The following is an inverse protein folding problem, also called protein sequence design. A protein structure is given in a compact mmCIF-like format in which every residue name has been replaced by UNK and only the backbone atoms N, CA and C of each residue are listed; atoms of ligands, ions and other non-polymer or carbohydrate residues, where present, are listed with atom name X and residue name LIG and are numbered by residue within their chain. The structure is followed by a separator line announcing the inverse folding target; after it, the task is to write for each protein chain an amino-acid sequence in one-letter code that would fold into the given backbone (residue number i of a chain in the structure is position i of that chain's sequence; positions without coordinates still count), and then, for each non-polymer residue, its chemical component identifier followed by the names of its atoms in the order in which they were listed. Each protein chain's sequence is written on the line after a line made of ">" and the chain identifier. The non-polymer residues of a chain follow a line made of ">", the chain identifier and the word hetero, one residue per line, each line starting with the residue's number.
data_IF_322999250155
#
_entry.id   IF_322999250155
#
_cell.length_a   1.000
_cell.length_b   1.000
_cell.length_c   1.000
_cell.angle_alpha   90.00
_cell.angle_beta   90.00
_cell.angle_gamma   90.00
#
_symmetry.space_group_name_H-M   'P 1'
#
loop_
_entity.id
_entity.type
_entity.pdbx_description
1 polymer ?
#
# COMPACT_ATOMS: atom_id res chain seq x y z
N UNK A 1 -17.22 6.30 -0.76
CA UNK A 1 -18.67 6.41 -0.35
C UNK A 1 -19.79 6.14 -1.24
N UNK A 2 -19.81 6.61 -2.09
CA UNK A 2 -20.70 6.34 -3.06
C UNK A 2 -21.45 5.02 -3.23
N UNK A 3 -19.96 3.87 -3.75
CA UNK A 3 -20.04 2.82 -3.63
C UNK A 3 -20.89 1.81 -2.50
N UNK A 4 -20.40 2.25 -1.75
CA UNK A 4 -20.68 1.52 -0.41
C UNK A 4 -22.24 2.01 -0.20
N UNK A 5 -22.80 3.33 -0.72
CA UNK A 5 -24.22 3.09 -0.42
C UNK A 5 -24.88 2.96 -1.83
N UNK A 6 -24.80 1.78 -2.38
CA UNK A 6 -25.09 1.63 -4.04
C UNK A 6 -24.81 -0.07 -3.51
N UNK A 7 -23.86 -0.51 -2.70
CA UNK A 7 -24.01 -2.07 -2.12
C UNK A 7 -25.20 -2.68 -1.62
N UNK A 8 -25.41 -2.09 -0.49
CA UNK A 8 -26.73 -2.47 0.11
C UNK A 8 -28.33 -2.77 -1.09
N UNK A 9 -28.15 -1.86 -1.75
CA UNK A 9 -29.20 -2.12 -2.72
C UNK A 9 -29.04 -2.72 -3.65
N UNK A 10 -27.75 -3.42 -3.74
CA UNK A 10 -27.55 -4.67 -4.83
C UNK A 10 -27.84 -6.40 -3.77
N UNK A 11 -28.45 -6.21 -2.56
CA UNK A 11 -28.24 -7.41 -1.84
C UNK A 11 -27.03 -7.48 -0.90
N UNK A 12 -25.72 -6.95 -1.21
CA UNK A 12 -24.37 -6.63 -0.56
C UNK A 12 -24.70 -5.53 0.35
N UNK A 13 -25.35 -6.09 1.55
CA UNK A 13 -25.20 -5.39 2.95
C UNK A 13 -24.38 -5.76 4.23
N UNK A 14 -23.55 -7.13 3.90
CA UNK A 14 -22.51 -7.76 4.39
C UNK A 14 -21.16 -6.85 4.48
N UNK A 15 -20.58 -6.82 5.67
CA UNK A 15 -19.44 -5.92 5.06
C UNK A 15 -18.07 -7.19 4.53
N UNK A 16 -17.95 -7.84 4.89
CA UNK A 16 -17.12 -8.78 3.94
C UNK A 16 -17.59 -8.90 2.68
N UNK A 17 -18.58 -9.14 2.49
CA UNK A 17 -18.65 -9.21 0.95
C UNK A 17 -18.67 -7.67 0.01
N UNK A 18 -18.60 -6.33 0.79
CA UNK A 18 -18.63 -5.37 0.20
C UNK A 18 -17.07 -5.21 0.42
N UNK A 19 -16.36 -5.63 1.10
CA UNK A 19 -14.71 -5.73 1.22
C UNK A 19 -14.32 -6.38 -0.18
N UNK A 20 -14.95 -7.54 -0.05
CA UNK A 20 -14.52 -8.20 -1.45
C UNK A 20 -14.96 -7.67 -2.75
N UNK A 21 -15.49 -6.77 -3.28
CA UNK A 21 -16.18 -5.97 -4.37
C UNK A 21 -14.94 -5.05 -3.90
N UNK A 22 -14.61 -4.20 -3.44
CA UNK A 22 -13.86 -3.18 -2.97
C UNK A 22 -12.15 -4.31 -3.71
N UNK A 23 -11.80 -5.07 -3.21
CA UNK A 23 -10.71 -5.99 -3.98
C UNK A 23 -10.61 -6.14 -4.79
N UNK A 24 -12.03 -6.95 -5.77
CA UNK A 24 -11.87 -6.31 -7.47
C UNK A 24 -11.56 -5.46 -7.91
N UNK A 25 -12.52 -4.75 -7.62
CA UNK A 25 -12.31 -3.81 -8.35
C UNK A 25 -10.72 -2.88 -8.08
N UNK A 26 -9.88 -2.79 -7.13
CA UNK A 26 -8.68 -2.93 -6.85
C UNK A 26 -7.71 -3.61 -8.00
N UNK A 27 -8.08 -4.75 -8.03
CA UNK A 27 -7.32 -5.62 -8.90
C UNK A 27 -7.26 -5.78 -10.66
N UNK A 28 -8.70 -5.46 -10.75
CA UNK A 28 -9.09 -5.08 -12.17
C UNK A 28 -8.32 -3.47 -12.20
N UNK A 29 -8.51 -2.31 -11.37
CA UNK A 29 -8.07 -1.14 -11.96
C UNK A 29 -6.43 -1.41 -11.42
N UNK A 30 -5.72 -2.27 -11.09
CA UNK A 30 -4.17 -2.87 -10.97
C UNK A 30 -4.08 -2.98 -11.98
N UNK A 31 -4.99 -4.28 -13.06
CA UNK A 31 -4.16 -5.02 -14.20
C UNK A 31 -3.90 -3.83 -15.78
N UNK A 32 -4.40 -2.73 -15.27
CA UNK A 32 -3.80 -1.10 -16.35
C UNK A 32 -2.43 -1.22 -16.19
N UNK A 33 -1.56 -1.82 -15.16
CA UNK A 33 -0.11 -1.66 -14.77
C UNK A 33 0.21 -3.14 -15.76
N UNK A 34 -0.26 -3.66 -15.83
CA UNK A 34 0.33 -4.45 -17.06
C UNK A 34 0.15 -4.10 -18.72
N UNK A 35 -0.57 -3.93 -18.48
CA UNK A 35 -1.00 -3.23 -20.05
C UNK A 35 0.09 -1.42 -20.58
N UNK A 36 0.21 -0.87 -19.03
CA UNK A 36 0.94 0.19 -19.35
C UNK A 36 2.42 -0.02 -19.23
N UNK A 37 3.12 -1.08 -18.51
CA UNK A 37 3.83 -1.30 -18.50
C UNK A 37 4.59 -1.68 -19.60
N UNK A 38 3.83 -2.65 -20.33
CA UNK A 38 3.78 -3.05 -21.61
C UNK A 38 4.04 -2.22 -22.46
N UNK A 39 3.43 -1.43 -22.79
CA UNK A 39 3.27 -0.06 -23.54
C UNK A 39 4.22 0.69 -23.57
N UNK A 40 4.45 1.15 -22.26
CA UNK A 40 6.07 2.25 -21.75
C UNK A 40 7.54 1.11 -22.19
N UNK A 41 7.41 -0.23 -21.84
CA UNK A 41 8.61 -1.39 -22.75
C UNK A 41 8.65 -0.90 -24.04
N UNK A 42 7.44 -0.85 -24.75
CA UNK A 42 7.40 -1.09 -26.93
C UNK A 42 7.86 0.50 -26.83
N UNK A 43 7.58 1.64 -25.99
CA UNK A 43 7.77 3.08 -26.16
C UNK A 43 9.45 2.68 -26.09
N UNK A 44 10.09 2.48 -25.22
CA UNK A 44 11.46 2.71 -24.91
C UNK A 44 12.20 1.61 -25.71
N UNK A 45 12.03 0.42 -25.81
CA UNK A 45 12.71 -0.46 -26.92
C UNK A 45 11.51 -0.98 -28.00
N UNK A 46 11.12 -0.06 -29.14
CA UNK A 46 10.29 -0.83 -29.97
C UNK A 46 10.54 -2.36 -30.92
N UNK A 47 11.84 -2.60 -30.55
CA UNK A 47 12.52 -3.55 -31.33
C UNK A 47 12.42 -5.20 -30.76
N UNK A 48 12.01 -4.80 -29.34
CA UNK A 48 12.13 -5.77 -28.27
C UNK A 48 10.97 -6.24 -27.67
N UNK A 49 9.65 -7.25 -28.26
CA UNK A 49 8.91 -7.28 -28.08
C UNK A 49 8.75 -8.43 -26.76
N UNK A 50 9.77 -8.84 -26.62
CA UNK A 50 9.91 -10.03 -25.79
C UNK A 50 10.22 -8.97 -23.92
N UNK A 51 11.14 -8.15 -24.09
CA UNK A 51 11.46 -7.15 -22.71
C UNK A 51 9.98 -6.54 -22.32
N UNK A 52 8.73 -5.92 -23.51
CA UNK A 52 7.87 -5.56 -23.04
C UNK A 52 7.01 -6.69 -22.17
N UNK A 53 6.83 -8.14 -23.08
CA UNK A 53 5.96 -9.27 -22.29
C UNK A 53 6.95 -9.41 -20.72
N UNK A 54 7.97 -9.21 -20.96
CA UNK A 54 8.46 -9.14 -19.30
C UNK A 54 8.20 -8.27 -18.29
N UNK A 55 8.55 -6.97 -18.72
CA UNK A 55 7.93 -6.42 -17.92
C UNK A 55 6.31 -6.30 -17.59
N UNK A 56 5.67 -6.78 -18.69
CA UNK A 56 4.37 -6.72 -18.57
C UNK A 56 4.29 -8.11 -16.95
N UNK A 57 4.47 -9.00 -17.37
CA UNK A 57 4.64 -10.36 -16.16
C UNK A 57 5.02 -10.15 -14.89
N UNK A 58 5.76 -9.07 -14.88
CA UNK A 58 6.66 -8.53 -13.67
C UNK A 58 5.00 -7.95 -12.87
N UNK A 59 4.98 -7.17 -13.53
CA UNK A 59 3.17 -6.31 -13.10
C UNK A 59 2.54 -7.54 -12.96
N UNK A 60 2.27 -8.89 -13.15
CA UNK A 60 1.20 -9.63 -13.19
C UNK A 60 1.47 -10.51 -12.38
N UNK A 61 2.84 -10.74 -12.10
CA UNK A 61 3.25 -12.25 -11.16
C UNK A 61 4.62 -11.73 -10.39
N UNK A 62 4.65 -10.28 -10.30
CA UNK A 62 6.21 -9.96 -9.52
C UNK A 62 5.80 -10.11 -8.20
N UNK A 63 6.57 -11.24 -7.33
CA UNK A 63 6.10 -11.49 -6.29
C UNK A 63 4.84 -10.95 -5.39
N UNK A 64 5.24 -9.96 -4.75
CA UNK A 64 4.22 -8.91 -3.75
C UNK A 64 3.51 -8.14 -4.35
N UNK A 65 3.69 -8.42 -5.80
CA UNK A 65 2.54 -6.83 -6.94
C UNK A 65 1.30 -7.65 -6.70
N UNK A 66 0.51 -9.13 -7.14
CA UNK A 66 -0.50 -9.32 -6.99
C UNK A 66 -1.20 -8.69 -5.29
N UNK A 67 -0.33 -9.06 -4.14
CA UNK A 67 -0.98 -9.03 -3.17
C UNK A 67 -1.02 -7.49 -3.27
N UNK A 68 -0.40 -6.47 -3.23
CA UNK A 68 -0.11 -4.67 -2.65
C UNK A 68 -1.21 -4.34 -3.94
N UNK A 69 -1.59 -5.24 -5.11
CA UNK A 69 -2.68 -4.68 -6.43
C UNK A 69 -4.06 -4.48 -5.45
N UNK A 70 -4.29 -5.53 -4.83
CA UNK A 70 -5.78 -5.46 -4.45
C UNK A 70 -5.71 -5.07 -3.14
N UNK A 71 -5.04 -4.23 -2.20
CA UNK A 71 -4.62 -3.66 -0.89
C UNK A 71 -4.84 -2.20 -1.18
N UNK A 72 -6.20 -1.40 -0.20
CA UNK A 72 -6.41 -0.31 -0.38
C UNK A 72 -5.55 0.86 0.42
N UNK A 73 -4.30 0.92 -0.46
CA UNK A 73 -2.99 1.37 -0.53
C UNK A 73 -2.78 2.84 -1.04
N UNK A 74 -3.13 4.31 -1.07
CA UNK A 74 -2.97 5.11 -1.93
C UNK A 74 -1.29 4.95 -1.96
N UNK A 75 -0.22 4.70 -2.42
CA UNK A 75 0.46 4.32 -3.09
C UNK A 75 0.29 3.47 -3.98
N UNK A 76 -0.86 2.56 -4.02
CA UNK A 76 -0.95 1.22 -5.21
C UNK A 76 -1.81 2.04 -6.42
N UNK A 77 -3.08 2.91 -5.68
CA UNK A 77 -3.94 3.32 -6.07
C UNK A 77 -3.40 4.63 -7.60
N UNK A 78 -2.46 5.69 -6.82
CA UNK A 78 -1.70 6.44 -7.66
C UNK A 78 -0.63 5.59 -8.67
N UNK A 79 -0.27 4.86 -9.00
CA UNK A 79 0.53 4.11 -10.19
C UNK A 79 -0.24 4.11 -11.12
N UNK A 80 -1.27 4.05 -11.50
CA UNK A 80 -1.62 3.55 -12.98
C UNK A 80 -2.06 5.17 -13.82
N UNK A 81 -2.34 6.02 -12.90
CA UNK A 81 -2.05 7.50 -13.91
C UNK A 81 -0.93 7.79 -13.47
N UNK A 82 0.33 7.62 -12.88
CA UNK A 82 1.50 7.71 -13.30
C UNK A 82 2.38 7.10 -14.16
N UNK A 83 2.00 5.61 -14.22
CA UNK A 83 2.63 4.78 -15.56
C UNK A 83 1.70 5.66 -16.89
N UNK A 84 0.86 5.73 -16.86
CA UNK A 84 -0.28 6.04 -17.98
C UNK A 84 0.49 8.08 -18.59
N UNK A 85 1.12 8.59 -17.36
CA UNK A 85 2.19 9.65 -17.59
C UNK A 85 3.10 9.21 -18.55
N UNK A 86 3.74 8.47 -17.67
CA UNK A 86 5.21 7.74 -18.56
C UNK A 86 4.97 7.73 -20.08
N UNK A 87 4.08 6.41 -20.09
CA UNK A 87 3.94 5.86 -20.92
C UNK A 87 3.71 6.76 -22.52
N UNK A 88 2.63 8.11 -22.33
CA UNK A 88 2.38 8.93 -23.20
C UNK A 88 3.69 9.67 -23.40
N UNK A 89 4.28 10.10 -22.49
CA UNK A 89 5.61 11.02 -22.72
C UNK A 89 6.55 10.28 -22.76
N UNK A 90 7.04 8.59 -23.37
CA UNK A 90 7.44 7.74 -23.95
C UNK A 90 7.47 7.94 -25.41
N UNK A 91 6.29 7.58 -25.79
CA UNK A 91 5.39 7.71 -27.36
C UNK A 91 6.17 8.36 -28.38
N UNK A 92 6.53 9.59 -28.22
CA UNK A 92 7.39 10.20 -29.21
C UNK A 92 8.34 11.37 -28.93
N UNK A 93 9.12 11.38 -29.81
CA UNK A 93 10.48 12.42 -29.55
C UNK A 93 10.21 13.82 -29.58
N UNK A 94 9.37 14.54 -29.76
CA UNK A 94 8.71 16.02 -29.48
C UNK A 94 7.16 15.60 -29.08
N UNK A 95 6.69 15.91 -27.71
CA UNK A 95 5.61 15.59 -27.80
C UNK A 95 4.53 16.43 -28.21
N UNK A 96 3.54 15.69 -28.88
CA UNK A 96 2.54 16.49 -29.05
C UNK A 96 1.40 16.55 -28.42
N UNK A 97 0.28 17.30 -28.33
CA UNK A 97 -0.56 17.58 -27.42
C UNK A 97 -1.59 16.45 -26.70
N UNK A 98 -1.56 15.44 -27.77
CA UNK A 98 -2.29 14.14 -26.94
C UNK A 98 -1.60 13.90 -26.10
N UNK A 99 -0.06 13.60 -25.63
CA UNK A 99 0.87 13.19 -24.95
C UNK A 99 1.21 14.15 -24.04
N UNK A 100 0.82 15.76 -23.99
CA UNK A 100 0.99 16.50 -23.03
C UNK A 100 0.02 16.56 -22.05
N UNK A 101 -1.28 16.44 -22.87
CA UNK A 101 -2.46 16.67 -22.28
C UNK A 101 -2.47 14.98 -21.66
N UNK A 102 -1.85 13.77 -21.92
CA UNK A 102 -2.10 13.04 -21.01
C UNK A 102 -1.37 12.73 -19.79
N UNK A 103 -0.03 13.21 -20.59
CA UNK A 103 0.64 13.34 -19.38
C UNK A 103 0.27 14.56 -18.02
N UNK A 104 0.11 15.76 -18.22
CA UNK A 104 -0.53 16.66 -17.44
C UNK A 104 -1.54 16.11 -16.80
N UNK A 105 -2.33 15.21 -17.26
CA UNK A 105 -3.92 14.43 -16.61
C UNK A 105 -3.25 13.47 -15.66
N UNK A 106 -2.34 12.51 -16.14
CA UNK A 106 -1.88 11.24 -15.59
C UNK A 106 -0.91 11.55 -14.15
N UNK A 107 0.14 12.76 -14.18
CA UNK A 107 0.79 13.58 -12.81
C UNK A 107 -0.54 13.91 -12.19
N UNK A 108 -1.24 14.85 -12.75
CA UNK A 108 -2.45 15.80 -11.49
C UNK A 108 -2.98 14.69 -10.88
N UNK A 109 -3.82 13.69 -11.45
CA UNK A 109 -4.40 12.48 -11.12
C UNK A 109 -3.97 11.83 -9.63
N UNK A 110 -2.39 11.15 -9.98
CA UNK A 110 -1.62 10.93 -9.28
C UNK A 110 -1.46 12.15 -7.90
N UNK A 111 -1.45 13.14 -7.99
CA UNK A 111 -0.75 13.70 -6.91
C UNK A 111 -1.96 14.48 -6.31
N UNK A 112 -3.36 14.02 -7.33
CA UNK A 112 -4.74 14.38 -6.45
C UNK A 112 -4.86 13.40 -5.21
N UNK A 113 -4.70 11.85 -5.62
CA UNK A 113 -4.37 10.75 -5.10
C UNK A 113 -3.31 10.71 -3.43
N UNK A 114 -2.39 11.29 -4.45
CA UNK A 114 -0.83 11.55 -3.27
C UNK A 114 -0.32 12.14 -3.60
N UNK A 115 -0.30 13.27 -2.86
CA UNK A 115 0.99 14.76 -2.84
C UNK A 115 1.76 14.48 -3.35
N UNK A 116 2.87 12.96 -2.56
CA UNK A 116 4.23 13.14 -2.76
C UNK A 116 4.73 12.92 -4.91
N UNK A 117 3.28 12.48 -4.95
CA UNK A 117 3.77 12.14 -6.56
C UNK A 117 3.52 13.21 -7.52
N UNK A 118 3.54 14.60 -7.29
CA UNK A 118 3.62 15.72 -7.74
C UNK A 118 5.52 16.14 -7.76
N UNK A 119 6.24 15.30 -7.15
CA UNK A 119 7.36 15.23 -7.37
C UNK A 119 7.85 14.54 -8.55
N UNK A 120 7.05 13.53 -8.89
CA UNK A 120 7.36 13.25 -10.36
C UNK A 120 7.08 14.64 -11.55
N UNK A 121 6.10 15.26 -11.74
CA UNK A 121 6.25 16.49 -12.07
C UNK A 121 7.14 17.26 -12.24
N UNK A 122 7.94 17.75 -10.91
CA UNK A 122 8.90 18.48 -10.57
C UNK A 122 10.07 17.89 -11.19
N UNK A 123 10.50 16.27 -11.14
CA UNK A 123 11.56 15.74 -11.71
C UNK A 123 11.70 15.75 -13.20
N UNK A 124 9.93 16.35 -13.73
CA UNK A 124 10.23 15.96 -15.69
C UNK A 124 10.88 17.47 -16.07
N UNK A 125 10.18 18.70 -14.98
CA UNK A 125 11.21 20.05 -15.34
C UNK A 125 12.95 19.90 -15.67
N UNK A 126 13.73 19.41 -15.00
CA UNK A 126 14.94 19.74 -15.58
C UNK A 126 15.25 18.93 -17.45
N UNK A 127 14.85 17.82 -17.40
CA UNK A 127 14.26 17.08 -18.91
C UNK A 127 13.77 17.93 -19.70
N UNK A 128 12.74 18.59 -19.38
CA UNK A 128 11.86 19.24 -20.40
C UNK A 128 12.83 20.46 -20.88
N UNK A 129 13.35 21.11 -19.53
CA UNK A 129 14.14 22.09 -20.01
C UNK A 129 15.74 22.08 -21.08
N UNK A 130 16.16 20.95 -20.98
CA UNK A 130 17.41 19.98 -21.80
C UNK A 130 16.66 19.68 -22.98
N UNK A 131 15.54 19.50 -23.30
CA UNK A 131 15.56 19.33 -24.34
C UNK A 131 14.77 20.19 -24.79
N UNK A 132 14.52 21.24 -24.67
CA UNK A 132 14.27 22.50 -24.93
C UNK A 132 12.63 22.54 -25.41
N UNK A 133 11.96 21.51 -24.90
CA UNK A 133 10.51 21.64 -24.80
C UNK A 133 9.95 22.56 -24.27
N UNK A 134 9.56 23.74 -24.32
CA UNK A 134 9.36 25.07 -23.31
C UNK A 134 7.72 24.54 -22.68
N UNK A 135 7.35 24.65 -24.69
CA UNK A 135 5.89 24.78 -24.54
C UNK A 135 4.84 23.25 -24.06
N UNK A 136 6.17 22.10 -23.93
CA UNK A 136 5.50 20.73 -23.55
C UNK A 136 5.38 20.84 -21.72
N UNK A 137 6.33 21.88 -21.49
CA UNK A 137 6.58 22.39 -19.95
C UNK A 137 5.24 22.38 -19.29
N UNK A 138 5.57 24.14 -20.12
CA UNK A 138 4.28 24.95 -19.42
C UNK A 138 2.73 24.09 -19.65
N UNK A 139 2.81 23.06 -20.59
CA UNK A 139 1.16 23.02 -21.13
C UNK A 139 1.28 21.59 -19.87
N UNK A 140 2.16 20.63 -19.58
CA UNK A 140 1.86 19.71 -18.61
C UNK A 140 1.71 20.11 -17.38
N UNK A 141 2.73 21.47 -17.02
CA UNK A 141 2.56 22.03 -15.86
C UNK A 141 0.98 22.49 -15.65
N UNK A 142 0.53 23.39 -16.75
CA UNK A 142 -1.14 23.52 -16.06
C UNK A 142 -1.96 22.74 -16.22
N UNK A 143 -1.49 21.96 -17.45
CA UNK A 143 -2.38 20.56 -17.28
C UNK A 143 -2.86 19.86 -16.00
N UNK A 144 -1.26 19.61 -15.47
CA UNK A 144 -1.34 18.90 -14.02
C UNK A 144 -2.13 19.11 -12.75
N UNK A 145 -1.60 20.62 -12.95
CA UNK A 145 -1.82 21.87 -12.16
C UNK A 145 -3.65 22.01 -11.79
N UNK A 146 -4.45 22.07 -13.11
CA UNK A 146 -6.09 22.03 -13.48
C UNK A 146 -6.87 20.66 -12.83
N UNK A 147 -5.92 19.60 -13.39
CA UNK A 147 -6.55 18.73 -12.88
C UNK A 147 -5.86 18.09 -11.21
N UNK A 148 -5.39 18.78 -10.57
CA UNK A 148 -4.85 18.46 -9.05
C UNK A 148 -6.69 18.91 -8.86
N UNK A 149 -6.21 20.89 -8.98
CA UNK A 149 -7.50 21.44 -8.29
C UNK A 149 -8.77 20.65 -8.44
N UNK A 150 -9.13 19.50 -9.72
CA UNK A 150 -10.42 19.05 -9.66
C UNK A 150 -10.58 18.06 -9.33
N UNK A 151 -9.09 17.16 -8.94
CA UNK A 151 -9.21 16.29 -8.04
C UNK A 151 -9.58 16.67 -6.61
N UNK A 152 -9.26 17.86 -6.01
CA UNK A 152 -10.01 18.53 -4.97
C UNK A 152 -10.94 19.13 -4.69
N UNK A 153 -11.86 19.17 -5.50
CA UNK A 153 -13.06 19.41 -5.76
C UNK A 153 -14.01 18.83 -4.81
N UNK A 154 -13.79 17.35 -4.56
CA UNK A 154 -14.68 16.75 -3.77
C UNK A 154 -14.69 17.79 -2.06
N UNK A 155 -13.99 18.54 -2.12
CA UNK A 155 -13.37 19.60 -0.56
C UNK A 155 -14.10 20.33 -0.33
N UNK A 156 -15.08 20.73 -1.61
CA UNK A 156 -16.01 21.67 -1.29
C UNK A 156 -17.41 21.39 -1.09
N UNK A 157 -17.51 19.67 -1.70
CA UNK A 157 -18.75 19.19 -0.84
C UNK A 157 -18.69 18.60 0.34
N UNK A 158 -17.44 18.34 1.35
CA UNK A 158 -17.06 17.32 1.72
C UNK A 158 -17.45 18.57 3.42
N UNK A 159 -16.55 19.12 3.46
CA UNK A 159 -15.83 20.31 4.02
C UNK A 159 -16.21 21.45 3.94
N UNK A 160 -17.03 22.11 2.90
CA UNK A 160 -17.41 23.68 2.29
C UNK A 160 -16.02 24.49 1.49
N UNK A 161 -14.93 24.13 2.02
CA UNK A 161 -13.55 24.58 1.43
C UNK A 161 -12.71 23.97 0.45
N UNK A 162 -12.35 24.80 -0.23
CA UNK A 162 -11.52 24.17 -1.29
C UNK A 162 -9.97 23.55 -0.14
N UNK A 163 -9.61 22.84 -1.61
CA UNK A 163 -7.90 21.92 -0.34
C UNK A 163 -7.82 21.96 1.06
N UNK A 164 -9.15 21.69 1.60
CA UNK A 164 -8.55 21.44 3.24
C UNK A 164 -7.84 20.01 3.16
N UNK A 165 -7.78 19.07 2.82
CA UNK A 165 -7.15 17.92 2.29
C UNK A 165 -5.42 17.93 2.35
N UNK A 166 -5.72 19.20 1.52
CA UNK A 166 -3.90 19.67 1.16
C UNK A 166 -3.35 20.51 2.89
N UNK A 167 -3.99 21.22 2.81
CA UNK A 167 -3.57 22.02 3.86
C UNK A 167 -3.74 21.03 5.22
N UNK A 168 -4.42 20.15 5.90
CA UNK A 168 -4.06 18.92 6.51
C UNK A 168 -2.95 18.43 6.44
N UNK A 169 -2.79 17.88 4.99
CA UNK A 169 -1.51 16.91 4.85
C UNK A 169 -0.38 17.84 4.93
N UNK A 170 -0.38 18.69 4.82
CA UNK A 170 0.79 19.94 5.26
C UNK A 170 1.09 19.77 6.57
N UNK A 171 0.21 20.50 7.45
CA UNK A 171 0.52 21.17 8.86
C UNK A 171 0.45 19.53 9.48
N UNK A 172 -0.50 18.55 9.16
CA UNK A 172 0.33 17.23 9.90
C UNK A 172 1.39 16.62 9.65
N UNK A 173 2.29 16.90 7.85
CA UNK A 173 3.68 16.50 8.12
C UNK A 173 4.59 17.50 8.95
N UNK A 174 4.09 18.68 9.13
CA UNK A 174 5.10 19.76 9.51
C UNK A 174 5.05 19.20 10.96
N UNK A 175 4.11 18.77 11.81
CA UNK A 175 3.77 18.57 12.90
C UNK A 175 4.33 17.19 13.35
N UNK A 176 4.15 16.74 12.68
CA UNK A 176 4.43 14.97 13.18
C UNK A 176 5.37 14.50 12.46
N UNK A 177 6.24 14.43 11.44
CA UNK A 177 7.45 14.29 10.52
C UNK A 177 8.17 13.28 11.15
N UNK A 178 8.80 13.60 12.10
CA UNK A 178 9.67 13.17 13.11
C UNK A 178 8.79 11.71 14.02
N UNK A 179 7.01 11.72 14.18
CA UNK A 179 7.21 10.44 15.06
C UNK A 179 6.80 9.39 14.45
N UNK A 180 7.55 8.70 13.08
CA UNK A 180 7.30 7.95 12.67
C UNK A 180 8.69 7.49 12.42
N UNK A 181 8.57 6.08 12.01
CA UNK A 181 10.16 4.82 12.07
C UNK A 181 10.98 5.62 11.06
N UNK A 182 12.30 6.20 11.06
CA UNK A 182 13.01 6.70 10.68
C UNK A 182 14.14 5.82 10.21
N UNK A 183 15.69 6.13 9.33
CA UNK A 183 16.34 5.58 9.26
C UNK A 183 17.38 6.08 8.46
N UNK A 184 18.40 5.30 7.88
CA UNK A 184 19.54 5.95 6.56
C UNK A 184 19.11 5.96 5.60
N UNK A 185 19.84 7.22 5.00
CA UNK A 185 19.21 7.78 3.23
C UNK A 185 19.57 6.62 2.40
N UNK A 186 20.44 5.19 2.78
CA UNK A 186 20.03 3.92 1.73
C UNK A 186 19.20 3.32 1.86
N UNK A 187 18.29 3.44 3.26
CA UNK A 187 17.48 2.46 3.49
C UNK A 187 16.39 1.91 2.24
N UNK A 188 16.23 2.75 1.17
CA UNK A 188 15.06 2.66 -0.26
C UNK A 188 15.78 1.81 -1.21
N UNK A 189 17.24 1.96 -0.95
CA UNK A 189 17.85 1.38 -1.87
C UNK A 189 17.94 -0.12 -1.44
N UNK A 190 18.12 -0.68 0.20
CA UNK A 190 17.82 -2.39 0.18
C UNK A 190 16.40 -2.85 0.33
N UNK A 191 15.41 -1.44 0.22
CA UNK A 191 14.11 -1.97 0.22
C UNK A 191 13.70 -2.63 -1.04
N UNK A 192 14.54 -1.45 -2.33
CA UNK A 192 14.59 -1.84 -4.01
C UNK A 192 14.81 -3.52 -4.00
N UNK A 193 16.38 -3.19 -3.45
CA UNK A 193 16.80 -4.62 -3.51
C UNK A 193 15.83 -6.09 -2.97
N UNK A 194 15.67 -5.75 -1.84
CA UNK A 194 14.34 -7.08 -0.84
C UNK A 194 13.66 -7.02 -2.18
N UNK A 195 12.69 -5.75 -2.14
CA UNK A 195 11.20 -5.75 -2.64
C UNK A 195 11.23 -6.52 -4.02
N UNK A 196 12.23 -6.31 -5.24
CA UNK A 196 12.73 -6.50 -6.12
C UNK A 196 13.37 -8.00 -6.20
N UNK A 197 13.59 -8.80 -5.40
CA UNK A 197 14.41 -10.24 -5.12
C UNK A 197 15.37 -10.21 -5.40
N UNK A 198 17.10 -10.63 -4.69
CA UNK A 198 18.03 -10.92 -5.47
C UNK A 198 17.97 -12.76 -6.14
N UNK A 199 18.43 -12.24 -7.30
CA UNK A 199 19.56 -12.17 -7.56
C UNK A 199 19.34 -10.61 -8.82
N UNK A 200 17.96 -10.80 -9.48
CA UNK A 200 17.14 -9.90 -10.19
C UNK A 200 17.10 -8.81 -10.03
N UNK A 201 16.95 -8.30 -8.38
CA UNK A 201 17.20 -6.72 -8.25
C UNK A 201 18.20 -6.18 -8.78
N UNK A 202 19.25 -6.53 -8.60
CA UNK A 202 20.67 -6.03 -8.89
C UNK A 202 20.98 -6.19 -10.45
N UNK A 203 20.13 -6.65 -11.07
CA UNK A 203 19.95 -6.39 -12.51
C UNK A 203 19.41 -5.35 -13.40
N UNK A 204 17.67 -5.50 -12.19
CA UNK A 204 17.08 -4.67 -12.48
C UNK A 204 17.44 -3.19 -12.26
N UNK A 205 18.37 -2.81 -11.17
CA UNK A 205 18.85 -1.49 -11.08
C UNK A 205 19.98 -0.99 -11.57
N UNK A 206 20.44 -2.29 -11.86
CA UNK A 206 21.98 -2.04 -13.03
C UNK A 206 21.62 -1.18 -14.39
N UNK A 207 20.29 -2.23 -14.90
CA UNK A 207 19.52 -1.57 -15.91
C UNK A 207 18.61 -0.21 -16.25
N UNK A 208 18.02 -0.26 -15.38
CA UNK A 208 17.73 1.16 -15.04
C UNK A 208 18.63 2.23 -15.24
N UNK A 209 19.86 2.35 -14.27
CA UNK A 209 21.02 3.25 -14.27
C UNK A 209 21.57 3.58 -15.21
N UNK A 210 22.20 2.04 -15.62
CA UNK A 210 23.37 1.96 -16.53
C UNK A 210 23.20 2.34 -18.25
N UNK A 211 22.44 3.63 -18.64
CA UNK A 211 22.75 3.59 -19.42
C UNK A 211 22.95 4.82 -20.20
N UNK A 212 24.40 4.62 -20.90
CA UNK A 212 25.35 5.90 -21.51
C UNK A 212 24.93 6.77 -22.60
N UNK A 213 24.12 6.10 -23.34
CA UNK A 213 23.13 7.18 -24.79
C UNK A 213 21.76 6.48 -25.05
N UNK A 214 21.12 7.31 -24.09
CA UNK A 214 19.47 6.91 -23.71
C UNK A 214 18.73 8.02 -24.47
N UNK A 215 17.58 7.15 -25.47
CA UNK A 215 16.84 8.25 -26.27
C UNK A 215 16.34 9.17 -25.61
N UNK A 216 15.99 10.22 -25.92
CA UNK A 216 15.17 11.80 -24.99
C UNK A 216 14.53 11.27 -24.35
N UNK A 217 12.96 10.39 -24.49
CA UNK A 217 12.29 9.54 -24.11
C UNK A 217 12.44 8.92 -22.51
N UNK A 218 13.73 8.07 -22.29
CA UNK A 218 14.27 7.55 -21.65
C UNK A 218 14.18 8.75 -20.01
N UNK A 219 15.01 9.91 -20.25
CA UNK A 219 15.01 10.00 -19.68
C UNK A 219 13.79 10.99 -18.71
N UNK A 220 12.73 10.92 -19.69
CA UNK A 220 11.53 11.56 -19.03
C UNK A 220 11.12 10.97 -18.31
N UNK A 221 11.22 9.12 -17.98
CA UNK A 221 10.78 8.49 -17.13
C UNK A 221 11.69 8.25 -15.96
N UNK A 222 13.42 8.32 -16.37
CA UNK A 222 14.21 8.16 -15.23
C UNK A 222 14.52 9.20 -14.50
N UNK A 223 14.79 10.46 -14.18
CA UNK A 223 14.77 11.51 -14.00
C UNK A 223 13.82 11.52 -12.69
N UNK A 224 12.07 11.60 -13.54
CA UNK A 224 10.80 11.95 -12.08
C UNK A 224 11.25 10.61 -10.83
N UNK A 225 11.95 9.16 -11.59
CA UNK A 225 11.74 8.00 -10.58
C UNK A 225 13.19 8.49 -9.61
N UNK A 226 14.30 9.12 -10.46
CA UNK A 226 15.58 9.04 -9.37
C UNK A 226 15.18 10.15 -8.05
N UNK A 227 14.48 11.18 -8.92
CA UNK A 227 13.83 12.39 -7.88
C UNK A 227 12.96 11.91 -6.83
N UNK A 228 12.28 11.49 -7.10
CA UNK A 228 10.91 11.07 -6.42
C UNK A 228 11.94 10.09 -5.06
N UNK A 229 12.66 8.96 -5.80
CA UNK A 229 13.81 8.42 -4.40
C UNK A 229 14.00 8.96 -3.89
N UNK A 230 15.40 10.17 -4.25
CA UNK A 230 16.10 11.07 -3.81
C UNK A 230 15.64 11.64 -2.40
N UNK A 231 14.12 12.04 -2.92
CA UNK A 231 13.28 13.07 -2.17
C UNK A 231 13.09 11.92 -0.68
N UNK A 232 12.61 11.07 -1.05
CA UNK A 232 12.17 10.19 0.28
C UNK A 232 13.11 9.54 1.08
N UNK A 233 14.46 9.04 0.52
CA UNK A 233 15.59 8.94 1.06
C UNK A 233 16.32 9.93 1.76
N UNK A 234 15.75 11.35 1.54
CA UNK A 234 16.37 12.22 2.51
C UNK A 234 15.09 12.56 3.38
N UNK A 235 14.18 12.18 3.00
CA UNK A 235 12.83 12.30 4.15
C UNK A 235 13.18 11.87 5.45
N UNK A 236 12.74 12.44 6.78
CA UNK A 236 12.79 11.93 7.80
C UNK A 236 12.22 10.77 8.28
N UNK A 237 10.96 10.48 7.82
CA UNK A 237 9.85 9.31 7.94
C UNK A 237 10.08 8.54 6.61
N UNK A 238 10.56 7.27 7.44
CA UNK A 238 11.26 6.12 6.17
C UNK A 238 9.87 5.08 6.52
N UNK A 239 9.07 4.69 5.78
CA UNK A 239 8.34 3.63 5.63
C UNK A 239 8.19 3.36 4.30
N UNK A 240 8.17 1.82 4.01
CA UNK A 240 8.55 1.11 2.92
C UNK A 240 7.93 1.63 1.84
N UNK A 241 6.08 1.57 2.03
CA UNK A 241 5.20 1.88 1.14
C UNK A 241 5.42 3.14 0.42
N UNK A 242 6.28 4.26 0.69
CA UNK A 242 6.51 5.30 -0.31
C UNK A 242 7.28 5.40 -1.17
N UNK A 243 7.63 4.26 -1.38
CA UNK A 243 8.72 4.42 -3.17
C UNK A 243 7.91 3.38 -3.84
N UNK A 244 7.24 2.54 -3.22
CA UNK A 244 5.52 1.79 -3.93
C UNK A 244 5.47 2.87 -5.78
N UNK A 245 5.36 3.77 -5.54
CA UNK A 245 4.91 4.84 -6.67
C UNK A 245 6.34 4.68 -7.70
N UNK A 246 6.87 4.74 -7.77
CA UNK A 246 8.15 4.44 -8.69
C UNK A 246 8.57 3.26 -9.25
N UNK A 247 8.59 2.04 -8.34
CA UNK A 247 8.47 0.86 -8.38
C UNK A 247 8.07 0.34 -9.66
N UNK A 248 7.18 0.72 -10.74
CA UNK A 248 6.84 -0.04 -12.14
C UNK A 248 7.24 0.45 -12.95
N UNK A 249 7.21 2.31 -13.11
CA UNK A 249 8.70 2.16 -13.69
C UNK A 249 9.92 2.53 -13.63
N UNK A 250 10.93 1.79 -12.74
CA UNK A 250 12.16 1.49 -12.62
C UNK A 250 12.35 0.02 -13.09
N UNK A 251 10.81 -0.77 -12.30
CA UNK A 251 11.07 -2.55 -13.24
C UNK A 251 10.88 -2.58 -14.84
N UNK A 252 10.08 -1.12 -15.45
CA UNK A 252 10.07 -1.24 -16.85
C UNK A 252 11.52 -0.73 -17.15
N UNK A 253 12.06 0.22 -16.78
CA UNK A 253 13.31 0.79 -17.14
C UNK A 253 14.66 -0.27 -17.24
N UNK A 254 14.38 -0.79 -15.97
CA UNK A 254 15.23 -2.28 -15.37
C UNK A 254 15.01 -3.21 -16.49
N UNK A 255 14.27 -3.77 -17.02
CA UNK A 255 13.90 -4.41 -17.84
C UNK A 255 14.64 -4.12 -19.86
N UNK A 256 13.75 -2.98 -19.57
CA UNK A 256 14.81 -2.60 -20.92
C UNK A 256 16.07 -2.60 -21.22
N UNK A 257 16.79 -1.71 -19.93
CA UNK A 257 18.28 -1.00 -19.80
C UNK A 257 19.01 -2.54 -19.68
N UNK A 258 18.33 -3.42 -19.05
CA UNK A 258 19.11 -4.86 -18.63
C UNK A 258 19.03 -5.73 -20.11
N UNK A 259 18.41 -5.42 -20.89
CA UNK A 259 18.32 -6.59 -22.86
C UNK A 259 19.44 -5.84 -23.35
N UNK A 260 19.01 -3.86 -23.82
CA UNK A 260 19.69 -3.55 -24.39
C UNK A 260 21.29 -3.51 -24.09
N UNK A 261 21.35 -3.40 -22.65
CA UNK A 261 23.27 -3.57 -21.93
C UNK A 261 23.72 -4.99 -22.65
N UNK A 262 22.91 -5.64 -22.15
CA UNK A 262 23.49 -7.13 -22.03
C UNK A 262 23.54 -7.38 -23.72
N UNK A 263 22.90 -7.22 -24.55
CA UNK A 263 23.42 -7.09 -25.60
C UNK A 263 24.27 -7.07 -26.32
N UNK A 264 25.48 -5.68 -26.22
CA UNK A 264 26.32 -4.95 -25.99
C UNK A 264 27.75 -5.81 -25.36
N UNK A 265 27.55 -6.45 -24.44
CA UNK A 265 28.39 -6.87 -23.47
C UNK A 265 28.84 -8.03 -23.79
N UNK A 266 30.14 -8.24 -24.24
CA UNK A 266 31.16 -9.20 -24.39
C UNK A 266 30.65 -10.28 -23.32
N UNK A 267 31.02 -9.93 -22.23
CA UNK A 267 31.19 -11.09 -21.11
C UNK A 267 29.78 -11.46 -20.90
N UNK A 268 28.65 -11.07 -20.88
CA UNK A 268 27.16 -11.78 -20.92
C UNK A 268 26.75 -12.65 -22.01
N UNK A 269 27.24 -11.77 -23.13
CA UNK A 269 27.21 -13.06 -24.71
C UNK A 269 27.72 -14.33 -24.23
N UNK A 270 29.32 -13.71 -23.24
CA UNK A 270 29.89 -15.41 -23.34
C UNK A 270 29.01 -15.93 -21.90
N UNK A 271 28.40 -15.52 -21.33
CA UNK A 271 27.66 -15.92 -19.79
C UNK A 271 26.53 -16.36 -19.83
N UNK A 272 25.77 -17.03 -21.08
CA UNK A 272 24.51 -16.57 -21.35
C UNK A 272 23.72 -17.70 -20.23
N UNK A 273 24.39 -18.49 -19.91
CA UNK A 273 23.61 -19.85 -19.16
C UNK A 273 23.43 -19.05 -17.59
N UNK A 274 24.93 -18.30 -17.23
CA UNK A 274 24.62 -18.10 -16.08
C UNK A 274 23.62 -16.98 -15.79
N UNK A 275 23.03 -16.02 -16.82
CA UNK A 275 22.36 -15.00 -16.94
C UNK A 275 20.75 -16.11 -16.73
N UNK A 276 20.87 -16.43 -17.81
CA UNK A 276 19.17 -17.65 -17.76
C UNK A 276 19.26 -17.96 -16.38
N UNK A 277 20.51 -18.66 -15.61
CA UNK A 277 20.35 -19.40 -14.31
C UNK A 277 19.62 -18.27 -12.89
N UNK A 278 20.23 -17.15 -13.22
CA UNK A 278 20.05 -15.61 -12.35
C UNK A 278 18.65 -15.76 -12.44
N UNK A 279 17.83 -15.48 -13.89
CA UNK A 279 17.11 -15.11 -13.91
C UNK A 279 15.68 -16.55 -13.51
N UNK A 280 16.37 -17.85 -13.55
CA UNK A 280 15.17 -18.46 -13.36
C UNK A 280 15.35 -18.48 -11.89
N UNK A 281 16.38 -18.51 -10.88
CA UNK A 281 16.76 -18.21 -9.65
C UNK A 281 15.60 -17.40 -9.15
N UNK A 282 15.64 -15.98 -9.79
CA UNK A 282 14.58 -14.91 -9.24
C UNK A 282 13.35 -15.05 -9.81
N UNK A 283 12.83 -16.00 -10.83
CA UNK A 283 11.35 -16.02 -11.19
C UNK A 283 11.00 -17.65 -9.88
N UNK A 284 11.66 -18.02 -9.62
CA UNK A 284 11.61 -19.45 -8.86
C UNK A 284 11.07 -18.75 -7.48
N UNK A 285 11.81 -17.74 -6.84
CA UNK A 285 11.94 -17.01 -5.73
C UNK A 285 10.36 -16.38 -5.67
N UNK A 286 10.27 -15.56 -7.29
CA UNK A 286 9.10 -14.59 -7.41
C UNK A 286 7.29 -15.26 -6.92
N UNK A 287 7.76 -17.03 -7.65
CA UNK A 287 6.53 -17.42 -7.52
C UNK A 287 6.34 -18.21 -6.24
N UNK A 288 7.22 -18.65 -5.55
CA UNK A 288 7.63 -19.10 -4.39
C UNK A 288 6.63 -18.03 -3.11
N UNK A 289 6.87 -16.37 -3.27
CA UNK A 289 6.39 -15.68 -2.47
C UNK A 289 5.05 -15.39 -2.68
N UNK A 290 4.71 -15.34 -4.45
CA UNK A 290 3.62 -15.44 -5.12
C UNK A 290 2.23 -16.40 -4.23
N UNK A 291 2.82 -17.52 -4.31
CA UNK A 291 1.81 -19.05 -3.87
C UNK A 291 2.13 -18.43 -2.38
N UNK A 292 2.90 -18.00 -1.72
CA UNK A 292 2.54 -17.77 0.00
C UNK A 292 1.50 -16.79 0.01
N UNK A 293 1.43 -15.24 -0.87
CA UNK A 293 1.15 -14.55 -0.69
C UNK A 293 -0.30 -14.37 -1.32
N UNK A 294 -0.88 -15.33 -2.11
CA UNK A 294 -1.79 -15.30 -2.70
C UNK A 294 -3.36 -15.57 -1.84
N UNK A 295 -2.75 -16.68 -0.86
CA UNK A 295 -3.66 -16.95 0.21
C UNK A 295 -3.57 -16.01 1.61
N UNK A 296 -2.98 -14.98 1.73
CA UNK A 296 -2.69 -14.33 2.57
C UNK A 296 -3.94 -13.15 3.00
N UNK A 297 -4.57 -13.28 4.64
CA UNK A 297 -4.99 -13.02 4.95
C UNK A 297 -4.86 -11.74 6.17
N UNK A 298 -4.41 -10.32 5.71
CA UNK A 298 -3.74 -9.88 6.37
C UNK A 298 -4.73 -9.33 7.89
N UNK A 299 -3.97 -9.76 8.73
CA UNK A 299 -4.46 -9.66 10.33
C UNK A 299 -5.90 -10.07 10.60
N UNK A 300 -5.84 -11.35 9.82
CA UNK A 300 -7.10 -12.00 9.77
C UNK A 300 -7.70 -12.05 11.56
N UNK A 301 -6.98 -11.97 13.00
CA UNK A 301 -7.85 -12.13 14.29
C UNK A 301 -8.63 -10.88 14.22
N UNK A 302 -8.05 -9.72 13.80
CA UNK A 302 -8.96 -8.53 14.24
C UNK A 302 -10.14 -8.66 13.30
N UNK A 303 -10.00 -9.09 11.73
CA UNK A 303 -11.20 -8.60 10.94
C UNK A 303 -11.94 -9.98 11.15
N UNK A 304 -11.98 -11.54 11.91
CA UNK A 304 -12.87 -12.17 12.03
C UNK A 304 -13.76 -11.94 13.36
N UNK A 305 -12.79 -11.10 13.96
CA UNK A 305 -13.37 -11.17 15.83
C UNK A 305 -14.65 -9.81 15.37
N UNK A 306 -14.19 -8.68 14.42
CA UNK A 306 -15.46 -7.70 13.80
C UNK A 306 -16.40 -8.76 12.98
N UNK A 307 -16.01 -9.64 12.27
CA UNK A 307 -17.23 -10.34 11.60
C UNK A 307 -17.71 -11.45 12.59
N UNK A 308 -17.12 -11.75 13.53
CA UNK A 308 -18.18 -12.42 14.77
C UNK A 308 -18.95 -11.53 14.97
N UNK A 309 -18.88 -10.50 15.79
CA UNK A 309 -19.48 -9.55 16.20
C UNK A 309 -20.80 -9.23 15.32
N UNK A 310 -20.67 -8.87 13.97
CA UNK A 310 -21.75 -8.65 13.46
C UNK A 310 -22.93 -9.78 13.05
N UNK A 311 -21.97 -11.09 13.10
CA UNK A 311 -22.65 -12.14 12.93
C UNK A 311 -23.83 -12.41 13.97
N UNK A 312 -23.22 -11.80 15.11
CA UNK A 312 -23.52 -12.38 16.65
C UNK A 312 -25.00 -11.17 16.47
N UNK A 313 -24.64 -10.05 15.52
CA UNK A 313 -25.89 -8.64 15.84
C UNK A 313 -25.55 -7.80 17.03
N UNK A 314 -24.20 -7.54 17.45
CA UNK A 314 -23.59 -7.31 18.79
C UNK A 314 -23.90 -5.70 18.24
N UNK A 315 -24.05 -4.86 19.40
CA UNK A 315 -24.52 -3.77 19.43
C UNK A 315 -22.83 -2.87 20.13
N UNK A 316 -22.42 -3.17 21.20
CA UNK A 316 -20.92 -2.57 22.00
C UNK A 316 -20.17 -4.39 21.91
N UNK A 317 -19.41 -3.90 22.40
CA UNK A 317 -18.13 -5.03 22.97
C UNK A 317 -16.82 -4.08 24.16
N UNK A 318 -16.37 -4.76 24.32
CA UNK A 318 -15.34 -4.08 25.11
C UNK A 318 -14.02 -4.87 24.68
N UNK A 319 -13.08 -3.91 24.73
CA UNK A 319 -11.48 -4.29 23.79
C UNK A 319 -10.60 -4.31 24.99
N UNK A 320 -9.97 -5.65 25.65
CA UNK A 320 -9.20 -5.67 26.54
C UNK A 320 -7.74 -5.46 25.42
N UNK A 321 -7.03 -4.43 25.88
CA UNK A 321 -5.64 -4.54 25.05
C UNK A 321 -4.50 -5.00 25.90
N UNK A 322 -4.19 -6.29 25.70
CA UNK A 322 -3.02 -6.68 26.72
C UNK A 322 -1.30 -6.66 26.47
N UNK A 323 -1.20 -6.80 25.14
CA UNK A 323 -0.09 -7.31 24.76
C UNK A 323 -0.18 -6.02 23.34
N UNK A 324 -0.73 -6.14 22.50
CA UNK A 324 -1.28 -5.20 21.62
C UNK A 324 -2.31 -4.06 21.44
N UNK A 325 -1.54 -3.06 21.24
CA UNK A 325 -2.86 -1.75 21.20
C UNK A 325 -3.63 -1.36 19.70
N UNK A 326 -3.63 -2.41 19.13
CA UNK A 326 -4.57 -2.10 17.71
C UNK A 326 -5.65 -2.03 17.69
N UNK A 327 -5.97 -1.14 16.98
CA UNK A 327 -7.76 -0.39 17.04
C UNK A 327 -8.12 -1.88 16.27
N UNK A 328 -9.34 -2.35 16.54
CA UNK A 328 -10.63 -3.04 15.55
C UNK A 328 -11.18 -2.75 14.46
N UNK A 329 -11.02 -3.11 13.40
CA UNK A 329 -11.11 -2.58 11.71
C UNK A 329 -12.62 -2.03 11.96
N UNK A 330 -13.34 -1.67 12.75
CA UNK A 330 -14.95 -1.12 13.21
C UNK A 330 -15.95 -1.63 11.87
N UNK A 331 -15.55 -1.24 10.44
CA UNK A 331 -16.23 -1.76 9.39
C UNK A 331 -16.54 -3.08 9.44
N UNK A 332 -15.73 -3.98 9.66
CA UNK A 332 -16.38 -5.70 9.62
C UNK A 332 -17.57 -6.07 10.46
N UNK A 333 -17.58 -4.46 11.82
CA UNK A 333 -18.83 -5.01 12.37
C UNK A 333 -20.00 -4.33 11.78
N UNK A 334 -19.97 -3.86 10.88
CA UNK A 334 -21.35 -3.31 10.42
C UNK A 334 -22.04 -2.25 10.78
N UNK A 335 -21.18 -1.78 11.91
CA UNK A 335 -21.90 -0.66 12.89
C UNK A 335 -20.52 0.19 13.63
N UNK A 336 -20.68 1.97 13.92
CA UNK A 336 -19.91 2.47 14.34
C UNK A 336 -20.31 3.38 15.42
N UNK A 337 -20.71 2.04 16.44
CA UNK A 337 -21.41 2.30 17.27
C UNK A 337 -19.97 2.89 18.48
N UNK A 338 -20.18 2.70 19.88
CA UNK A 338 -19.62 3.17 20.85
C UNK A 338 -19.17 1.95 21.29
N UNK A 339 -17.24 1.57 21.50
CA UNK A 339 -17.09 0.20 21.98
C UNK A 339 -16.03 1.23 23.26
N UNK A 340 -15.73 0.14 23.63
CA UNK A 340 -15.07 0.51 25.11
C UNK A 340 -13.26 -0.16 25.00
N UNK A 341 -12.47 0.40 25.49
CA UNK A 341 -10.59 0.05 25.38
C UNK A 341 -10.77 -0.01 26.94
N UNK A 342 -9.84 -1.15 27.50
CA UNK A 342 -9.28 -1.47 28.74
C UNK A 342 -7.71 -1.74 27.83
N UNK A 343 -7.06 -0.61 28.14
CA UNK A 343 -5.20 -0.45 28.05
C UNK A 343 -4.46 -0.80 28.98
N UNK A 344 -4.23 -2.52 29.02
CA UNK A 344 -3.43 -3.44 29.67
C UNK A 344 -1.96 -3.22 29.39
N UNK A 345 -1.49 -2.60 28.37
CA UNK A 345 -0.15 -2.88 27.98
C UNK A 345 0.80 -2.06 28.74
N UNK A 346 2.30 -3.08 29.16
CA UNK A 346 3.36 -2.80 29.79
C UNK A 346 2.51 -2.62 31.74
N UNK A 347 1.65 -3.50 32.01
CA UNK A 347 1.38 -3.65 33.18
C UNK A 347 0.79 -2.48 33.88
N UNK A 348 -0.13 -2.02 32.83
CA UNK A 348 -1.20 -0.83 33.63
C UNK A 348 -2.60 -0.82 33.72
N UNK A 349 -2.94 -2.24 34.08
CA UNK A 349 -3.81 -2.40 33.77
C UNK A 349 -4.68 -1.89 35.38
N UNK A 350 -6.22 -1.16 35.30
CA UNK A 350 -6.53 -0.76 36.03
C UNK A 350 -7.56 -2.48 36.45
N UNK A 351 -8.15 -2.15 37.61
CA UNK A 351 -9.14 -3.19 38.13
C UNK A 351 -10.64 -3.37 36.95
N UNK A 352 -10.66 -4.60 37.04
CA UNK A 352 -11.68 -4.55 35.99
C UNK A 352 -13.20 -4.22 36.17
N UNK A 353 -12.75 -4.29 37.99
CA UNK A 353 -14.51 -4.06 38.27
C UNK A 353 -14.47 -2.43 38.21
N UNK A 354 -13.71 -1.45 38.12
CA UNK A 354 -13.30 -0.08 38.13
C UNK A 354 -13.84 0.15 36.55
N UNK A 355 -13.00 -0.71 35.53
CA UNK A 355 -13.25 -0.31 34.36
C UNK A 355 -14.43 -0.74 33.65
N UNK A 356 -14.97 -1.56 33.96
CA UNK A 356 -16.34 -2.15 33.53
C UNK A 356 -17.50 -1.25 34.18
N UNK A 357 -17.45 -0.53 34.77
CA UNK A 357 -18.32 0.28 35.68
C UNK A 357 -18.40 1.62 34.73
N UNK A 358 -17.36 2.28 34.30
CA UNK A 358 -17.68 3.06 33.35
C UNK A 358 -18.37 2.67 32.22
N UNK A 359 -18.31 1.15 32.11
CA UNK A 359 -18.77 0.85 30.44
C UNK A 359 -20.58 0.72 30.45
N UNK A 360 -21.27 1.26 31.43
CA UNK A 360 -22.56 0.98 31.98
C UNK A 360 -23.50 1.55 31.44
N UNK A 361 -23.15 3.12 30.60
CA UNK A 361 -24.28 3.38 30.12
C UNK A 361 -24.31 3.04 28.67
N UNK A 362 -22.99 1.89 27.53
CA UNK A 362 -23.30 1.33 26.89
C UNK A 362 -22.57 -0.06 27.44
N UNK A 363 -23.10 -1.12 27.73
CA UNK A 363 -22.88 -2.37 28.59
C UNK A 363 -22.37 -3.18 26.95
N UNK A 364 -21.07 -3.59 27.40
CA UNK A 364 -20.62 -4.34 26.28
C UNK A 364 -21.52 -5.55 26.41
N UNK A 365 -22.04 -6.46 25.48
CA UNK A 365 -22.17 -7.77 25.28
C UNK A 365 -21.06 -9.16 25.18
N UNK A 366 -20.17 -8.07 24.87
CA UNK A 366 -18.48 -9.06 24.48
C UNK A 366 -17.15 -8.63 24.70
N UNK A 367 -16.94 -9.17 25.49
CA UNK A 367 -15.22 -9.06 25.79
C UNK A 367 -14.34 -9.58 24.82
N UNK A 368 -13.55 -8.73 24.23
CA UNK A 368 -12.46 -8.96 23.37
C UNK A 368 -11.14 -9.26 23.95
N UNK A 369 -10.40 -10.03 24.13
CA UNK A 369 -9.00 -10.01 24.93
C UNK A 369 -7.92 -10.08 23.58
N UNK A 370 -7.46 -9.24 23.63
CA UNK A 370 -6.32 -9.12 22.53
C UNK A 370 -4.77 -8.74 22.81
N UNK A 371 -4.26 -9.76 22.26
CA UNK A 371 -2.51 -10.10 22.65
C UNK A 371 -2.00 -11.53 22.41
N UNK A 372 -1.03 -11.93 23.00
CA UNK A 372 -0.23 -13.10 22.93
C UNK A 372 -0.12 -13.80 24.23
N UNK A 373 1.22 -13.49 24.76
CA UNK A 373 1.22 -14.04 25.67
C UNK A 373 0.70 -14.14 27.31
N UNK A 374 0.41 -12.65 27.74
CA UNK A 374 -0.49 -12.24 28.67
C UNK A 374 -1.46 -12.35 28.87
N UNK A 375 -2.40 -12.87 28.07
CA UNK A 375 -3.98 -13.32 27.57
C UNK A 375 -4.31 -14.05 28.89
N UNK A 376 -4.11 -15.13 29.47
CA UNK A 376 -4.83 -15.50 30.30
C UNK A 376 -4.78 -15.03 31.84
N UNK A 377 -3.92 -14.36 31.91
CA UNK A 377 -3.65 -13.52 33.49
C UNK A 377 -5.29 -12.37 33.41
N UNK A 378 -4.87 -11.69 32.05
CA UNK A 378 -5.88 -10.90 32.04
C UNK A 378 -6.93 -11.13 32.23
N UNK A 379 -7.55 -12.61 30.98
CA UNK A 379 -8.88 -13.19 31.58
C UNK A 379 -9.55 -13.78 32.89
N UNK A 380 -8.25 -14.44 33.58
CA UNK A 380 -8.52 -14.22 34.96
C UNK A 380 -9.23 -13.65 35.65
N UNK A 381 -8.06 -12.31 35.66
CA UNK A 381 -8.65 -10.94 36.29
C UNK A 381 -10.02 -10.84 36.01
N UNK A 382 -10.75 -10.42 35.29
CA UNK A 382 -12.27 -10.03 34.56
C UNK A 382 -12.58 -11.40 35.10
N UNK A 383 -12.34 -12.56 34.77
CA UNK A 383 -13.26 -13.54 35.80
C UNK A 383 -13.77 -13.41 37.29
N UNK A 384 -12.37 -12.99 38.11
CA UNK A 384 -12.45 -12.67 39.55
C UNK A 384 -13.19 -11.62 39.85
N UNK A 385 -13.33 -10.79 38.62
CA UNK A 385 -13.81 -9.37 38.78
C UNK A 385 -15.77 -9.56 38.47
N UNK A 386 -16.12 -10.43 37.11
CA UNK A 386 -17.09 -11.08 36.52
C UNK A 386 -17.47 -12.63 36.14
N UNK A 387 -17.53 -13.08 37.19
CA UNK A 387 -18.16 -14.14 37.05
C UNK A 387 -18.50 -14.95 36.17
N UNK A 388 -19.82 -13.92 35.59
CA UNK A 388 -20.48 -14.38 34.46
C UNK A 388 -19.82 -14.45 33.33
N UNK A 389 -19.04 -14.12 32.76
CA UNK A 389 -18.29 -13.69 32.03
C UNK A 389 -17.92 -15.29 31.02
N UNK A 390 -18.53 -16.06 30.04
CA UNK A 390 -18.58 -17.16 29.33
C UNK A 390 -17.42 -16.94 28.13
N UNK A 391 -17.03 -18.14 27.96
CA UNK A 391 -15.98 -18.53 27.35
C UNK A 391 -16.85 -18.59 25.90
N UNK A 392 -16.75 -17.96 24.62
CA UNK A 392 -17.30 -18.44 23.11
C UNK A 392 -16.26 -18.71 22.19
N UNK A 393 -15.44 -18.25 21.74
CA UNK A 393 -14.42 -18.51 21.00
C UNK A 393 -12.94 -17.71 21.29
N UNK A 394 -11.86 -18.27 20.04
CA UNK A 394 -10.66 -18.11 20.17
C UNK A 394 -10.66 -18.09 18.55
N UNK A 395 -10.10 -16.74 18.55
CA UNK A 395 -9.52 -16.33 17.02
C UNK A 395 -8.54 -16.23 16.51
N UNK A 396 -7.61 -16.89 15.90
CA UNK A 396 -5.87 -17.25 15.76
C UNK A 396 -5.32 -16.19 14.63
N UNK A 397 -4.26 -15.14 15.02
CA UNK A 397 -3.42 -15.07 13.92
C UNK A 397 -3.28 -16.23 12.73
N UNK A 398 -3.51 -15.64 11.19
CA UNK A 398 -2.83 -16.44 10.10
C UNK A 398 -1.41 -17.23 10.28
N UNK A 399 -1.07 -18.44 9.75
CA UNK A 399 0.32 -18.78 9.74
C UNK A 399 1.28 -17.81 9.20
N UNK A 400 0.96 -16.81 8.45
CA UNK A 400 1.69 -15.77 7.97
C UNK A 400 1.63 -14.45 8.77
N UNK A 401 0.83 -14.48 9.51
CA UNK A 401 0.99 -13.18 10.39
C UNK A 401 2.20 -13.76 11.56
N UNK A 402 1.77 -14.71 12.12
CA UNK A 402 2.62 -15.55 13.06
C UNK A 402 4.31 -15.89 12.80
N UNK A 403 4.27 -15.94 11.13
CA UNK A 403 5.69 -15.89 10.49
C UNK A 403 6.30 -15.20 10.01
N UNK A 404 5.49 -14.03 9.97
CA UNK A 404 5.86 -12.51 9.76
C UNK A 404 6.41 -11.51 10.75
N UNK A 405 6.33 -12.07 12.20
CA UNK A 405 6.20 -11.43 13.48
C UNK A 405 7.42 -12.34 14.06
N UNK A 406 7.91 -13.64 14.10
CA UNK A 406 9.20 -13.97 13.86
C UNK A 406 10.59 -13.49 13.37
N UNK A 407 10.12 -13.41 11.89
CA UNK A 407 11.21 -12.27 11.30
C UNK A 407 11.29 -10.85 11.74
N UNK A 408 9.85 -9.93 12.01
CA UNK A 408 10.32 -9.03 13.30
C UNK A 408 9.45 -8.76 13.82
N UNK A 409 9.71 -8.97 15.21
CA UNK A 409 8.79 -9.05 16.91
C UNK A 409 8.08 -7.65 16.97
N UNK A 410 8.91 -6.47 16.03
CA UNK A 410 7.79 -5.31 15.88
C UNK A 410 6.33 -5.68 15.30
N UNK A 411 6.17 -6.78 14.42
CA UNK A 411 4.99 -7.08 14.18
C UNK A 411 4.34 -7.82 15.35
N UNK A 412 3.43 -7.38 15.84
CA UNK A 412 2.56 -8.34 16.77
C UNK A 412 1.11 -9.29 16.04
N UNK A 413 1.74 -10.65 16.21
CA UNK A 413 0.52 -11.52 16.00
C UNK A 413 0.11 -11.87 17.22
N UNK A 414 -1.13 -11.46 17.38
CA UNK A 414 -2.05 -11.05 18.42
C UNK A 414 -3.05 -12.50 17.86
N UNK A 415 -3.70 -12.93 19.11
CA UNK A 415 -5.03 -13.98 19.38
C UNK A 415 -5.82 -12.94 19.96
N UNK A 416 -7.73 -13.59 19.81
CA UNK A 416 -8.49 -12.67 20.04
C UNK A 416 -9.67 -13.23 21.26
N UNK A 417 -9.34 -13.66 22.33
CA UNK A 417 -10.50 -14.48 23.04
C UNK A 417 -12.01 -13.68 23.34
N UNK A 418 -12.66 -14.32 22.66
CA UNK A 418 -14.22 -13.46 22.93
C UNK A 418 -14.80 -14.53 23.97
N UNK A 419 -15.28 -13.28 25.25
CA UNK A 419 -16.31 -13.68 25.94
C UNK A 419 -17.36 -12.98 25.91
N UNK A 420 -19.00 -13.81 26.31
CA UNK A 420 -19.72 -13.22 26.39
C UNK A 420 -20.34 -12.75 27.80
N UNK A 421 -21.10 -11.66 27.98
CA UNK A 421 -21.15 -10.96 28.90
C UNK A 421 -22.30 -11.54 29.72
N UNK A 422 -23.46 -11.27 28.63
CA UNK A 422 -24.64 -11.70 29.34
C UNK A 422 -25.06 -10.95 30.60
N UNK A 423 -25.34 -11.29 31.30
CA UNK A 423 -25.89 -10.62 33.03
C UNK A 423 -24.54 -10.00 33.66
N UNK A 424 -23.38 -10.82 33.52
CA UNK A 424 -22.14 -10.38 33.91
C UNK A 424 -21.93 -9.34 34.79
N UNK A 425 -22.01 -7.85 33.83
CA UNK A 425 -21.69 -6.66 34.04
C UNK A 425 -23.04 -6.08 35.57
N UNK A 426 -22.27 -5.50 36.51
CA UNK A 426 -22.36 -5.16 37.28
C UNK A 426 -23.22 -3.72 37.24
N UNK A 427 -24.51 -3.73 35.99
CA UNK A 427 -24.25 -2.34 35.44
C UNK A 427 -25.67 -2.25 36.44
N UNK A 428 -26.72 -1.36 37.15
CA UNK A 428 -27.33 -0.44 37.75
C UNK A 428 -28.72 -0.42 36.74
#
# INVERSE_FOLDING_TARGET
>A
FLLFNLLPGLGLSDPQQQMWVIRILHGLYSCLLIALAYGLARNLAPNQTSVAVTAAWWMAAGGFWPLLSVHQLVEMVCIPPLLWAFWALSREEHLGWKAILTAGIGIGIATGLRYQCGLFGIGLVPVLLFQRQWRALISIGLTALTTLVVMQAPDLFVWGEPFVQLRAYIDYNAENGGNYPSGPWYRYILTLLGLLIPPGSFMILWGALHRRLAQPSWWRVLIPVVVFLVFHSAFINKQERFILPAVPALLVLGAVGWDLWRQRSQWWSRHRRGEKALWGAFWALNLLILAGTVTYEAKRARVQAMSFLHEAGAEHFGMIQVDSGAMPPRFYMGKWKVYHIDDRRGGRGESPASVTARWCSHPPEYLLFQGGEHLAEAVQEYKASLPGIRYVTTIQSSRIDRWLERLNPINSSERIMIYAVEDALPCP
#
